data_IF_528044174884
#
_entry.id   IF_528044174884
#
_cell.length_a   1.000
_cell.length_b   1.000
_cell.length_c   1.000
_cell.angle_alpha   90.00
_cell.angle_beta   90.00
_cell.angle_gamma   90.00
#
_symmetry.space_group_name_H-M   'P 1'
#
loop_
_entity.id
_entity.type
_entity.pdbx_description
1 polymer ?
#
# COMPACT_ATOMS: atom_id res chain seq x y z
N UNK A 1 -9.23 0.73 3.94
CA UNK A 1 -8.09 0.44 4.55
C UNK A 1 -8.05 -0.58 3.21
N UNK A 2 -6.50 0.01 2.99
CA UNK A 2 -5.46 -0.57 2.02
C UNK A 2 -5.21 -1.97 2.08
N UNK A 3 -4.86 -2.23 3.34
CA UNK A 3 -4.67 -3.74 3.40
C UNK A 3 -5.35 -4.63 3.05
N UNK A 4 -6.68 -4.92 3.63
CA UNK A 4 -8.10 -5.23 3.51
C UNK A 4 -8.27 -5.09 1.94
N UNK A 5 -8.05 -4.82 1.41
CA UNK A 5 -8.17 -4.79 -0.68
C UNK A 5 -6.89 -5.50 -0.83
N UNK A 6 -6.14 -5.83 -0.42
CA UNK A 6 -4.72 -7.00 -0.95
C UNK A 6 -5.10 -7.80 -0.69
N UNK A 7 -4.91 -8.80 -2.19
CA UNK A 7 -5.24 -10.16 -2.07
C UNK A 7 -4.96 -11.09 -1.28
N UNK A 8 -3.35 -10.97 -0.76
CA UNK A 8 -2.56 -11.50 0.11
C UNK A 8 -2.70 -11.32 2.02
N UNK A 9 -3.61 -9.93 1.82
CA UNK A 9 -3.44 -10.00 3.66
C UNK A 9 -4.36 -10.79 4.01
N UNK A 10 -5.20 -11.36 3.71
CA UNK A 10 -5.54 -12.53 4.84
C UNK A 10 -5.24 -13.68 4.69
N UNK A 11 -4.25 -13.72 3.51
CA UNK A 11 -3.89 -15.71 3.77
C UNK A 11 -2.29 -14.83 4.39
N UNK A 12 -1.88 -13.69 4.97
CA UNK A 12 -0.30 -13.34 5.45
C UNK A 12 -0.92 -13.55 7.30
N UNK A 13 -2.13 -12.87 7.33
CA UNK A 13 -2.56 -12.92 8.81
C UNK A 13 -2.92 -14.19 8.92
N UNK A 14 -3.72 -15.35 8.61
CA UNK A 14 -3.56 -16.20 8.90
C UNK A 14 -2.56 -17.67 9.06
N UNK A 15 -1.84 -16.82 8.32
CA UNK A 15 -0.72 -17.93 8.36
C UNK A 15 0.35 -17.42 9.73
N UNK A 16 -0.19 -15.93 9.58
CA UNK A 16 1.29 -15.78 10.99
C UNK A 16 -0.14 -16.08 12.66
N UNK A 17 -0.99 -16.13 12.56
CA UNK A 17 -1.97 -16.16 13.54
C UNK A 17 -1.79 -17.98 13.99
N UNK A 18 -1.70 -18.84 12.87
CA UNK A 18 -2.04 -20.32 12.72
C UNK A 18 -0.58 -20.40 13.85
N UNK A 19 0.13 -19.80 13.27
CA UNK A 19 2.00 -20.67 14.11
C UNK A 19 1.29 -20.90 15.77
N UNK A 20 2.02 -22.35 15.65
CA UNK A 20 1.98 -22.60 17.06
C UNK A 20 3.09 -21.60 18.36
N UNK A 21 2.61 -21.60 19.56
CA UNK A 21 3.39 -21.05 20.60
C UNK A 21 3.30 -21.62 21.67
N UNK A 22 4.20 -22.18 22.36
CA UNK A 22 4.24 -22.54 23.72
C UNK A 22 3.80 -21.71 24.79
N UNK A 23 2.99 -21.00 24.85
CA UNK A 23 2.87 -20.26 26.10
C UNK A 23 1.28 -20.39 25.98
N UNK A 24 0.78 -19.72 26.82
CA UNK A 24 -1.01 -20.09 27.40
C UNK A 24 -1.54 -18.66 27.70
N UNK A 25 -2.83 -19.17 27.89
CA UNK A 25 -3.60 -17.67 28.14
C UNK A 25 -3.44 -16.69 27.34
N UNK A 26 -3.34 -15.20 28.26
CA UNK A 26 -2.86 -14.13 27.47
C UNK A 26 -1.86 -13.59 27.41
N UNK A 27 -0.26 -14.23 27.29
CA UNK A 27 0.84 -14.73 27.30
C UNK A 27 0.75 -14.92 25.61
N UNK A 28 0.10 -16.11 25.28
CA UNK A 28 -0.27 -16.43 23.97
C UNK A 28 -1.12 -15.56 22.92
N UNK A 29 -1.76 -15.13 23.48
CA UNK A 29 -2.35 -14.15 22.59
C UNK A 29 -1.34 -12.48 22.18
N UNK A 30 -0.69 -11.80 23.72
CA UNK A 30 0.46 -11.17 23.17
C UNK A 30 1.87 -11.69 22.55
N UNK A 31 1.88 -12.60 22.37
CA UNK A 31 3.80 -13.58 21.38
C UNK A 31 2.70 -13.50 19.83
N UNK A 32 1.53 -13.80 19.93
CA UNK A 32 0.48 -13.46 18.64
C UNK A 32 0.87 -12.79 17.75
N UNK A 33 0.29 -11.34 18.47
CA UNK A 33 0.03 -10.01 18.13
C UNK A 33 1.20 -9.31 17.96
N UNK A 34 2.56 -9.65 18.75
CA UNK A 34 4.03 -8.97 18.81
C UNK A 34 4.66 -9.51 17.06
N UNK A 35 4.19 -11.22 17.01
CA UNK A 35 4.59 -11.78 16.11
C UNK A 35 3.72 -11.00 14.80
N UNK A 36 2.32 -10.81 14.60
CA UNK A 36 1.29 -10.29 13.52
C UNK A 36 1.95 -8.96 13.23
N UNK A 37 2.45 -8.30 13.89
CA UNK A 37 2.98 -6.98 13.83
C UNK A 37 4.20 -6.73 12.97
N UNK A 38 5.12 -7.61 13.70
CA UNK A 38 6.65 -7.82 12.56
C UNK A 38 6.17 -8.22 11.24
N UNK A 39 5.38 -9.35 11.13
CA UNK A 39 5.19 -9.69 9.91
C UNK A 39 4.18 -9.01 8.76
N UNK A 40 2.95 -8.33 9.58
CA UNK A 40 2.67 -6.82 8.65
C UNK A 40 3.74 -5.97 8.43
N UNK A 41 4.37 -5.18 9.02
CA UNK A 41 5.44 -4.48 8.79
C UNK A 41 6.32 -4.99 7.47
N UNK A 42 6.84 -6.35 7.75
CA UNK A 42 7.27 -6.53 6.90
C UNK A 42 6.73 -6.67 4.93
N UNK A 43 5.46 -7.22 5.01
CA UNK A 43 4.48 -7.23 4.30
C UNK A 43 3.70 -6.38 3.76
N UNK A 44 3.63 -5.02 4.44
CA UNK A 44 3.63 -3.67 4.22
C UNK A 44 4.88 -2.97 3.53
N UNK A 45 5.70 -3.27 3.54
CA UNK A 45 6.74 -2.97 3.14
C UNK A 45 7.83 -3.71 1.82
N UNK A 46 7.27 -4.99 1.38
CA UNK A 46 7.19 -5.53 0.29
C UNK A 46 6.36 -5.55 -0.83
N UNK A 47 5.14 -5.75 -0.10
CA UNK A 47 3.74 -5.01 -1.37
C UNK A 47 3.59 -4.06 -1.83
N UNK A 48 3.69 -2.68 -0.59
CA UNK A 48 3.54 -1.50 -0.98
C UNK A 48 4.67 -0.74 -1.32
N UNK A 49 5.60 -0.98 -0.83
CA UNK A 49 6.96 -0.48 -0.57
C UNK A 49 7.02 0.84 -0.37
N UNK A 50 8.10 1.67 -0.87
CA UNK A 50 7.48 3.14 -0.24
C UNK A 50 6.80 3.59 -1.52
N UNK A 51 5.87 3.99 -1.12
CA UNK A 51 4.46 4.32 -1.65
C UNK A 51 4.84 5.70 -2.16
N UNK A 52 5.47 6.85 -1.64
CA UNK A 52 5.98 8.12 -1.91
C UNK A 52 7.10 7.97 -3.09
N UNK A 53 7.81 7.16 -3.15
CA UNK A 53 8.64 6.67 -4.39
C UNK A 53 7.81 6.57 -5.27
N UNK A 54 7.09 5.14 -5.57
CA UNK A 54 6.00 4.99 -6.22
C UNK A 54 5.12 6.10 -7.22
N UNK A 55 4.58 6.72 -6.48
CA UNK A 55 3.81 7.85 -6.90
C UNK A 55 4.72 8.87 -7.52
N UNK A 56 5.92 9.34 -7.14
CA UNK A 56 7.03 10.18 -7.94
C UNK A 56 7.44 9.17 -9.10
N UNK A 57 7.09 8.38 -9.30
CA UNK A 57 7.92 7.54 -10.49
C UNK A 57 6.74 7.16 -11.44
N UNK A 58 5.22 7.10 -10.96
CA UNK A 58 4.47 7.39 -11.87
C UNK A 58 3.87 8.67 -11.93
N UNK A 59 4.29 9.28 -11.58
CA UNK A 59 4.02 10.83 -12.12
C UNK A 59 5.03 11.63 -13.08
N UNK A 60 6.11 10.77 -12.93
CA UNK A 60 7.80 11.24 -14.06
C UNK A 60 6.95 10.22 -15.29
N UNK A 61 6.33 9.06 -15.23
CA UNK A 61 6.17 8.03 -16.13
C UNK A 61 4.85 8.78 -17.11
N UNK A 62 3.81 9.46 -16.34
CA UNK A 62 3.34 10.43 -16.61
C UNK A 62 3.33 11.53 -17.58
N UNK A 63 4.50 12.27 -16.89
CA UNK A 63 4.44 13.35 -17.86
C UNK A 63 5.33 13.60 -18.68
N UNK A 64 6.69 12.00 -18.62
CA UNK A 64 6.89 11.59 -20.12
C UNK A 64 6.05 11.21 -20.62
N UNK A 65 4.53 10.52 -20.73
CA UNK A 65 3.76 10.14 -21.71
C UNK A 65 3.38 11.79 -22.73
N UNK A 66 3.15 12.02 -21.52
CA UNK A 66 2.54 13.75 -21.83
C UNK A 66 3.14 14.29 -22.75
N UNK A 67 4.62 14.65 -22.83
CA UNK A 67 5.39 15.38 -23.50
C UNK A 67 5.45 14.27 -24.89
N UNK A 68 5.37 12.95 -25.14
CA UNK A 68 5.27 11.95 -26.16
C UNK A 68 4.44 12.21 -26.88
N UNK A 69 3.12 12.33 -26.82
CA UNK A 69 1.79 13.03 -26.81
C UNK A 69 2.30 14.15 -27.86
N UNK A 70 2.51 15.31 -26.87
CA UNK A 70 2.69 16.54 -27.15
C UNK A 70 3.69 16.82 -28.04
N UNK A 71 4.55 15.83 -28.72
CA UNK A 71 5.22 15.74 -29.88
C UNK A 71 4.88 14.88 -31.32
N UNK A 72 4.19 13.50 -30.24
CA UNK A 72 3.36 13.29 -31.45
C UNK A 72 2.10 12.80 -30.43
N UNK A 73 0.83 13.30 -31.66
CA UNK A 73 -0.66 13.25 -30.94
C UNK A 73 -0.97 11.64 -31.80
N UNK A 74 -0.40 10.93 -32.34
CA UNK A 74 -0.94 9.53 -32.45
C UNK A 74 -1.86 9.33 -31.56
N UNK A 75 -3.05 8.29 -31.91
CA UNK A 75 -3.90 7.27 -31.09
C UNK A 75 -3.09 6.95 -30.00
N UNK A 76 -2.16 5.62 -30.87
CA UNK A 76 -1.24 4.70 -29.57
C UNK A 76 -0.74 5.63 -28.30
N UNK A 77 0.15 7.03 -29.06
CA UNK A 77 0.54 7.59 -27.51
C UNK A 77 -0.41 8.50 -26.48
N UNK A 78 -1.60 8.68 -27.43
CA UNK A 78 -2.76 8.94 -26.24
C UNK A 78 -3.07 7.96 -25.77
N UNK A 79 -3.11 6.98 -26.19
CA UNK A 79 -3.63 5.54 -25.17
C UNK A 79 -2.68 5.06 -24.58
N UNK A 80 -1.53 5.48 -24.42
CA UNK A 80 -0.50 5.24 -23.39
C UNK A 80 -0.15 6.04 -22.45
N UNK A 81 -0.67 7.70 -23.14
CA UNK A 81 -1.15 8.90 -21.66
C UNK A 81 -1.65 8.61 -20.45
N UNK A 82 -3.15 7.89 -20.99
CA UNK A 82 -4.16 7.80 -20.53
C UNK A 82 -3.96 6.68 -19.19
N UNK A 83 -2.94 5.48 -19.79
CA UNK A 83 -2.84 4.58 -19.00
C UNK A 83 -2.13 4.63 -17.93
N UNK A 84 -1.00 5.91 -18.43
CA UNK A 84 -0.09 6.16 -17.64
C UNK A 84 -0.87 7.18 -15.97
N UNK A 85 -1.71 8.11 -16.86
CA UNK A 85 -2.45 8.88 -15.73
C UNK A 85 -3.40 7.78 -15.33
N UNK A 86 -4.34 6.89 -15.67
CA UNK A 86 -4.92 5.89 -14.49
C UNK A 86 -3.88 5.47 -13.59
N UNK A 87 -2.77 4.95 -14.11
CA UNK A 87 -1.61 4.07 -12.97
C UNK A 87 -1.70 5.19 -11.76
N UNK A 88 -1.04 6.67 -12.43
CA UNK A 88 -0.72 7.39 -11.18
C UNK A 88 -2.10 8.23 -10.69
N UNK A 89 -3.21 8.24 -11.14
CA UNK A 89 -4.38 8.64 -10.13
C UNK A 89 -4.48 7.17 -9.12
N UNK A 90 -4.62 5.64 -9.76
CA UNK A 90 -4.47 4.96 -8.40
C UNK A 90 -3.27 5.04 -7.74
N UNK A 91 -2.08 5.58 -7.84
CA UNK A 91 -1.19 5.53 -6.96
C UNK A 91 -1.45 6.91 -5.69
N UNK A 92 -1.88 7.62 -6.25
CA UNK A 92 -2.13 8.72 -5.42
C UNK A 92 -3.33 8.53 -4.46
N UNK A 93 -4.38 7.66 -4.71
CA UNK A 93 -5.57 7.21 -3.90
C UNK A 93 -4.75 6.25 -3.03
N UNK A 94 -4.12 5.67 -3.50
CA UNK A 94 -3.69 4.45 -1.95
C UNK A 94 -2.53 5.78 -1.30
N UNK A 95 -1.86 6.03 -2.10
CA UNK A 95 -1.45 7.61 -0.95
C UNK A 95 -2.25 8.45 0.05
N UNK A 96 -2.92 8.49 -0.38
CA UNK A 96 -4.21 9.29 0.36
C UNK A 96 -4.93 8.56 1.74
N UNK A 97 -5.41 7.06 0.98
CA UNK A 97 -5.65 6.19 1.75
C UNK A 97 -4.97 5.66 3.04
N UNK A 98 -3.56 5.70 2.59
CA UNK A 98 -2.79 5.67 3.60
C UNK A 98 -1.96 6.68 4.85
N UNK A 99 -2.27 8.01 4.25
CA UNK A 99 -2.22 8.81 5.30
C UNK A 99 -3.38 8.82 6.07
N UNK A 100 -4.70 9.02 5.70
CA UNK A 100 -5.72 9.35 6.18
C UNK A 100 -6.12 7.85 7.27
N UNK A 101 -5.69 6.95 7.13
CA UNK A 101 -4.94 5.89 8.21
C UNK A 101 -3.98 6.35 9.23
N UNK A 102 -2.70 6.43 8.66
CA UNK A 102 -2.04 6.79 9.50
C UNK A 102 -2.43 8.16 10.44
N UNK A 103 -3.39 9.46 10.21
CA UNK A 103 -3.94 10.09 10.84
C UNK A 103 -5.05 9.79 11.71
N UNK A 104 -5.86 8.73 11.36
CA UNK A 104 -6.85 8.12 12.21
C UNK A 104 -5.90 7.77 13.67
N UNK A 105 -5.03 6.60 13.16
CA UNK A 105 -4.42 6.23 14.53
C UNK A 105 -3.61 7.09 15.14
N UNK A 106 -3.19 8.62 14.65
CA UNK A 106 -2.45 9.15 15.47
C UNK A 106 -3.64 10.33 16.23
N UNK A 107 -4.62 10.57 15.77
CA UNK A 107 -6.08 10.92 16.22
C UNK A 107 -6.59 10.10 17.68
N UNK A 108 -6.35 8.80 17.24
CA UNK A 108 -7.08 7.66 18.02
C UNK A 108 -5.94 7.73 19.64
N UNK A 109 -4.43 8.34 19.05
CA UNK A 109 -2.98 7.94 20.19
C UNK A 109 -3.08 9.06 20.88
N UNK A 110 -3.47 10.36 20.15
CA UNK A 110 -3.53 11.79 20.64
C UNK A 110 -4.80 11.63 21.88
N UNK A 111 -6.11 11.36 22.04
CA UNK A 111 -7.36 11.77 22.56
C UNK A 111 -7.56 10.78 23.05
N UNK A 112 -7.68 9.84 23.50
CA UNK A 112 -8.12 9.29 24.91
C UNK A 112 -7.31 9.70 26.20
#
# INVERSE_FOLDING_TARGET
NMWVRHHSFYDTVRASWQQATHLYGMRNLEEKLKRLRCVLKQWNWTTFGDISQRLTAAQTAYAEAERTYDLDSSPENRSEMRRCHAEYQLRLLMEEDFWKQKAAVRWVAEGE
#
